data_IF_035289456154
#
_entry.id   IF_035289456154
#
_cell.length_a   1.000
_cell.length_b   1.000
_cell.length_c   1.000
_cell.angle_alpha   90.00
_cell.angle_beta   90.00
_cell.angle_gamma   90.00
#
_symmetry.space_group_name_H-M   'P 1'
#
loop_
_entity.id
_entity.type
_entity.pdbx_description
1 polymer ?
#
# COMPACT_ATOMS: atom_id res chain seq x y z
N UNK A 1 0.86 2.95 5.29
CA UNK A 1 0.48 2.09 3.95
C UNK A 1 1.05 0.61 4.65
N UNK A 2 2.00 0.66 5.06
CA UNK A 2 2.28 -0.88 5.89
C UNK A 2 1.06 -1.65 6.84
N UNK A 3 0.19 -0.82 7.85
CA UNK A 3 -0.36 -1.03 8.36
C UNK A 3 -1.46 -1.90 7.78
N UNK A 4 -1.96 -0.92 6.69
CA UNK A 4 -3.39 -1.50 6.28
C UNK A 4 -2.69 -2.97 5.48
N UNK A 5 -1.92 -3.09 5.13
CA UNK A 5 -1.08 -4.33 4.52
C UNK A 5 -1.31 -5.50 4.98
N UNK A 6 -0.79 -5.21 6.68
CA UNK A 6 -0.33 -5.86 7.76
C UNK A 6 -1.51 -6.34 8.33
N UNK A 7 -3.08 -5.65 8.42
CA UNK A 7 -4.03 -5.62 8.85
C UNK A 7 -4.81 -6.85 7.94
N UNK A 8 -4.84 -7.07 6.48
CA UNK A 8 -5.75 -7.47 5.78
C UNK A 8 -4.58 -8.63 5.28
N UNK A 9 -3.14 -9.05 5.38
CA UNK A 9 -2.55 -10.26 5.49
C UNK A 9 -2.88 -11.28 6.53
N UNK A 10 -2.98 -10.16 7.50
CA UNK A 10 -3.40 -11.07 9.40
C UNK A 10 -5.16 -11.67 9.35
N UNK A 11 -6.01 -11.36 8.62
CA UNK A 11 -7.16 -11.22 8.38
C UNK A 11 -7.32 -12.67 7.46
N UNK A 12 -8.58 -13.30 7.50
CA UNK A 12 -9.09 -14.55 7.17
C UNK A 12 -9.51 -14.31 5.01
N UNK A 13 -9.22 -12.85 4.66
CA UNK A 13 -9.68 -12.07 3.80
C UNK A 13 -8.46 -12.43 2.63
N UNK A 14 -7.39 -12.78 3.44
CA UNK A 14 -6.46 -12.59 2.61
C UNK A 14 -6.25 -14.37 1.48
N UNK A 15 -6.93 -15.28 1.94
CA UNK A 15 -7.30 -16.58 1.30
C UNK A 15 -7.89 -16.15 0.24
N UNK A 16 -9.29 -15.85 0.36
CA UNK A 16 -10.39 -14.84 -0.52
C UNK A 16 -10.53 -14.61 -1.44
N UNK A 17 -10.29 -13.39 -0.98
CA UNK A 17 -10.20 -11.77 -1.40
C UNK A 17 -8.65 -11.12 -2.18
N UNK A 18 -9.15 -10.50 -3.24
CA UNK A 18 -7.83 -9.52 -3.71
C UNK A 18 -7.74 -8.25 -3.22
N UNK A 19 -6.78 -7.82 -3.30
CA UNK A 19 -6.68 -6.19 -2.40
C UNK A 19 -6.29 -5.22 -3.99
N UNK A 20 -7.17 -4.01 -3.54
CA UNK A 20 -6.74 -2.82 -4.16
C UNK A 20 -6.43 -1.91 -3.43
N UNK A 21 -5.32 -1.50 -3.43
CA UNK A 21 -4.59 -0.41 -2.13
C UNK A 21 -4.46 0.82 -3.59
N UNK A 22 -5.16 2.03 -2.76
CA UNK A 22 -5.45 2.86 -3.83
C UNK A 22 -4.36 3.74 -3.00
N UNK A 23 -3.37 4.43 -3.71
CA UNK A 23 -2.50 5.38 -3.06
C UNK A 23 -2.62 6.95 -3.94
N UNK A 24 -2.35 7.83 -3.25
CA UNK A 24 -2.06 9.39 -4.01
C UNK A 24 -0.14 9.97 -3.53
N UNK A 25 0.51 8.77 -3.33
CA UNK A 25 1.89 9.55 -3.70
C UNK A 25 2.12 8.55 -4.71
N UNK A 26 3.19 9.59 -5.69
CA UNK A 26 3.49 9.18 -6.54
C UNK A 26 4.57 8.41 -6.28
N UNK A 27 5.92 8.93 -5.80
CA UNK A 27 6.71 7.96 -5.31
C UNK A 27 6.86 6.54 -5.16
N UNK A 28 5.55 6.38 -4.29
CA UNK A 28 5.37 5.67 -4.08
C UNK A 28 5.31 4.19 -5.00
N UNK A 29 4.61 5.29 -6.00
CA UNK A 29 3.88 4.31 -7.40
C UNK A 29 4.62 3.69 -8.25
N UNK A 30 6.15 4.89 -8.44
CA UNK A 30 6.96 4.76 -9.03
C UNK A 30 8.01 3.73 -8.41
N UNK A 31 7.95 3.93 -6.96
CA UNK A 31 8.96 2.38 -6.22
C UNK A 31 8.14 0.82 -6.22
N UNK A 32 6.92 0.83 -6.83
CA UNK A 32 5.87 -0.46 -6.83
C UNK A 32 6.38 -0.68 -8.31
N UNK A 33 6.63 -0.10 -9.14
CA UNK A 33 7.09 -0.10 -10.49
C UNK A 33 8.30 -0.73 -11.15
N UNK A 34 9.42 0.19 -10.19
CA UNK A 34 10.86 0.23 -10.18
C UNK A 34 11.12 0.18 -9.12
N UNK A 35 11.61 -1.14 -8.22
CA UNK A 35 12.25 -1.21 -6.78
C UNK A 35 13.43 -0.93 -7.13
N UNK A 36 14.36 -0.35 -8.44
CA UNK A 36 16.01 0.23 -8.24
C UNK A 36 15.32 1.63 -8.14
N UNK A 37 14.62 1.73 -8.16
CA UNK A 37 14.41 3.72 -7.97
C UNK A 37 14.19 3.99 -6.65
N UNK A 38 14.50 2.73 -5.36
CA UNK A 38 13.79 3.08 -4.33
C UNK A 38 15.41 3.96 -3.65
N UNK A 39 15.13 5.35 -2.67
CA UNK A 39 16.44 5.70 -1.87
C UNK A 39 17.00 4.34 -0.82
N UNK A 40 18.57 4.03 -0.69
CA UNK A 40 18.50 2.76 0.13
C UNK A 40 17.92 2.90 1.31
N UNK A 41 18.01 4.37 1.67
CA UNK A 41 17.57 4.18 3.20
C UNK A 41 15.83 3.79 3.55
N UNK A 42 15.27 3.74 2.32
CA UNK A 42 13.63 3.23 2.22
C UNK A 42 13.49 2.29 1.86
N UNK A 43 14.46 1.56 1.29
CA UNK A 43 14.58 0.26 0.47
C UNK A 43 14.40 -1.04 1.94
N UNK A 44 15.13 -0.66 3.23
CA UNK A 44 14.91 -1.81 4.16
C UNK A 44 13.62 -1.85 4.99
N UNK A 45 13.15 -0.20 5.45
CA UNK A 45 11.94 -0.16 6.45
C UNK A 45 10.81 -0.09 5.82
N UNK A 46 10.61 0.34 3.98
CA UNK A 46 9.44 0.41 3.45
C UNK A 46 9.18 -0.63 2.56
N UNK A 47 10.20 -0.72 1.41
CA UNK A 47 10.14 -1.49 0.41
C UNK A 47 10.38 -3.07 0.84
N UNK A 48 11.14 -3.85 1.01
CA UNK A 48 11.48 -4.90 1.77
C UNK A 48 9.61 -5.47 2.54
N UNK A 49 9.50 -4.78 3.50
CA UNK A 49 8.41 -4.75 4.53
C UNK A 49 7.03 -5.19 3.33
N UNK A 50 7.02 -4.36 2.11
CA UNK A 50 6.23 -4.02 1.57
C UNK A 50 5.68 -5.44 0.15
N UNK A 51 7.20 -5.66 0.07
CA UNK A 51 7.29 -7.02 -1.05
C UNK A 51 7.31 -8.32 -0.53
N UNK A 52 7.42 -8.37 1.00
CA UNK A 52 7.34 -9.43 1.68
C UNK A 52 6.24 -9.46 2.02
N UNK A 53 4.99 -8.36 2.50
CA UNK A 53 3.69 -8.19 2.54
C UNK A 53 2.85 -8.89 0.92
N UNK A 54 3.19 -8.33 -0.12
CA UNK A 54 2.89 -8.84 -0.90
C UNK A 54 2.88 -10.06 -1.39
N UNK A 55 4.02 -11.28 -1.29
CA UNK A 55 4.33 -12.63 -1.01
C UNK A 55 3.14 -13.41 -0.71
N UNK A 56 2.55 -12.88 0.58
CA UNK A 56 1.54 -13.60 1.29
C UNK A 56 0.04 -13.24 0.52
N UNK A 57 0.09 -12.18 -0.18
CA UNK A 57 -1.47 -11.90 -0.91
C UNK A 57 -1.64 -11.97 -2.33
N UNK A 58 -2.47 -13.26 -1.80
CA UNK A 58 -2.47 -14.15 -3.54
C UNK A 58 -2.53 -12.92 -4.57
N UNK A 59 -3.38 -12.07 -4.61
CA UNK A 59 -3.24 -10.72 -5.72
C UNK A 59 -3.75 -9.44 -5.08
N UNK A 60 -2.82 -8.69 -5.81
CA UNK A 60 -2.68 -6.92 -5.05
C UNK A 60 -2.70 -6.15 -6.35
N UNK A 61 -3.59 -5.56 -6.37
CA UNK A 61 -3.16 -4.32 -7.25
C UNK A 61 -2.68 -2.59 -6.56
N UNK A 62 -2.53 -1.94 -7.20
CA UNK A 62 -1.98 -0.76 -6.86
C UNK A 62 -2.55 0.34 -7.74
N UNK A 63 -3.56 1.31 -6.90
CA UNK A 63 -3.85 1.85 -8.24
C UNK A 63 -3.77 3.38 -7.53
N UNK A 64 -2.86 4.78 -8.68
CA UNK A 64 -2.73 5.98 -8.69
C UNK A 64 -3.67 6.69 -7.99
N UNK A 65 -4.44 7.15 -7.30
CA UNK A 65 -5.71 7.96 -6.83
C UNK A 65 -5.41 9.57 -6.75
N UNK A 66 -5.59 10.61 -7.29
CA UNK A 66 -5.49 11.60 -7.16
C UNK A 66 -6.14 12.02 -5.19
N UNK A 67 -5.32 13.20 -4.99
CA UNK A 67 -5.35 13.26 -3.56
C UNK A 67 -6.68 13.67 -3.34
N UNK A 68 -7.32 14.66 -4.25
CA UNK A 68 -8.79 15.67 -4.61
C UNK A 68 -9.89 14.19 -4.49
N UNK A 69 -9.76 13.07 -4.79
CA UNK A 69 -10.63 11.99 -4.91
C UNK A 69 -10.55 11.20 -4.48
N UNK A 70 -9.69 11.40 -2.91
CA UNK A 70 -9.61 10.54 -1.31
C UNK A 70 -10.24 11.48 -0.73
N UNK A 71 -11.51 12.27 -1.02
CA UNK A 71 -11.38 13.49 0.39
C UNK A 71 -11.92 13.09 1.24
N UNK A 72 -12.52 11.66 1.36
CA UNK A 72 -13.69 10.98 2.25
C UNK A 72 -12.44 10.15 3.03
N UNK A 73 -11.50 9.33 2.41
CA UNK A 73 -10.38 9.35 3.40
C UNK A 73 -9.50 10.31 3.81
N UNK A 74 -9.44 10.87 3.14
CA UNK A 74 -8.58 12.71 4.25
C UNK A 74 -9.63 13.27 5.30
N UNK A 75 -10.81 13.29 5.12
CA UNK A 75 -11.81 13.55 6.21
C UNK A 75 -11.67 12.32 7.01
N UNK A 76 -11.95 11.42 6.80
CA UNK A 76 -11.48 10.22 7.77
C UNK A 76 -10.31 10.54 8.82
N UNK A 77 -9.25 10.27 8.01
CA UNK A 77 -7.58 10.91 9.24
C UNK A 77 -8.05 11.68 9.35
N UNK A 78 -8.20 13.22 8.92
CA UNK A 78 -8.41 14.53 9.83
C UNK A 78 -9.22 14.19 10.92
N UNK A 79 -10.64 12.94 11.18
CA UNK A 79 -11.17 13.06 12.36
C UNK A 79 -10.94 11.79 12.90
N UNK A 80 -9.40 11.46 12.87
CA UNK A 80 -9.21 10.96 13.93
C UNK A 80 -9.53 9.46 14.30
N UNK A 81 -9.99 8.76 12.52
CA UNK A 81 -10.81 7.59 12.79
C UNK A 81 -9.75 6.60 11.87
#
# INVERSE_FOLDING_TARGET
>A
MCNALQTFVASKWVVSHKVIVDNDFENFMKWIKDPCSVPWKLMPPIMLKVDFLKSQIKEINFNKIPRSANEIVNFLMKSGI
#
